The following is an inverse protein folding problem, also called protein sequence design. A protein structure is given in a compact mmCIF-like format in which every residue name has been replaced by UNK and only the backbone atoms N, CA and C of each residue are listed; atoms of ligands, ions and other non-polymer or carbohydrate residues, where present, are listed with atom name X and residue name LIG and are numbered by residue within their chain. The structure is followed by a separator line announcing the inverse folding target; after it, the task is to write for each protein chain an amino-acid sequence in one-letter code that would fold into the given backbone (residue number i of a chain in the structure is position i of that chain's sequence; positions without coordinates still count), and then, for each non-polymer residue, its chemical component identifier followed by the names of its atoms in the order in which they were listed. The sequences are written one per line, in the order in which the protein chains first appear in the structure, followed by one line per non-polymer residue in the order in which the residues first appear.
data_IF_871289063265
#
_entry.id   IF_871289063265
#
_cell.length_a   1.000
_cell.length_b   1.000
_cell.length_c   1.000
_cell.angle_alpha   90.00
_cell.angle_beta   90.00
_cell.angle_gamma   90.00
#
_symmetry.space_group_name_H-M   'P 1'
#
loop_
_entity.id
_entity.type
_entity.pdbx_description
1 polymer ?
#
# COMPACT_ATOMS: atom_id res chain seq x y z
N UNK A 1 2.98 20.57 -3.13
CA UNK A 1 3.48 19.69 -2.50
C UNK A 1 2.17 18.50 -2.18
N UNK A 2 2.28 17.41 -2.22
CA UNK A 2 0.70 16.77 -2.45
C UNK A 2 0.40 16.16 -1.70
N UNK A 3 0.86 15.76 -0.28
CA UNK A 3 -0.25 15.85 0.99
C UNK A 3 0.67 16.10 2.24
N UNK A 4 0.42 16.60 2.83
CA UNK A 4 1.37 17.33 4.11
C UNK A 4 1.26 16.69 5.22
N UNK A 5 2.32 15.51 5.16
CA UNK A 5 2.49 14.41 6.25
C UNK A 5 3.71 14.63 7.42
N UNK A 6 3.56 14.07 8.07
CA UNK A 6 5.23 13.91 9.39
C UNK A 6 5.37 12.94 9.39
N UNK A 7 6.60 12.37 9.59
CA UNK A 7 6.90 11.08 9.91
C UNK A 7 6.06 10.51 11.60
N UNK A 8 6.01 11.45 11.98
CA UNK A 8 5.77 11.10 13.55
C UNK A 8 4.25 11.26 12.79
N UNK A 9 2.90 11.10 12.39
CA UNK A 9 1.96 11.13 12.16
C UNK A 9 1.74 9.39 12.50
N UNK A 10 2.90 8.94 11.16
CA UNK A 10 2.80 7.35 10.74
C UNK A 10 3.26 6.84 11.95
N UNK A 11 4.20 7.25 12.99
CA UNK A 11 4.85 6.27 13.80
C UNK A 11 3.63 6.24 15.44
N UNK A 12 2.70 7.59 15.10
CA UNK A 12 1.98 7.62 16.40
C UNK A 12 0.78 6.35 16.02
N UNK A 13 0.62 5.85 14.71
CA UNK A 13 -0.13 4.58 14.82
C UNK A 13 0.27 3.06 15.01
N UNK A 14 1.63 3.20 15.58
CA UNK A 14 2.30 1.95 15.90
C UNK A 14 1.94 1.51 17.05
N UNK A 15 1.59 0.60 17.50
CA UNK A 15 1.44 -0.15 18.83
C UNK A 15 2.65 -0.11 19.97
N UNK A 16 4.03 -0.06 18.88
CA UNK A 16 5.20 -0.22 20.22
C UNK A 16 5.44 0.78 19.75
N UNK A 17 7.33 1.27 20.49
CA UNK A 17 8.42 2.04 20.12
C UNK A 17 8.91 1.55 18.60
N UNK A 18 9.08 2.49 17.68
CA UNK A 18 9.49 2.14 16.42
C UNK A 18 10.95 2.07 17.01
N UNK A 19 11.60 1.08 16.02
CA UNK A 19 13.09 1.26 15.72
C UNK A 19 13.97 2.67 14.94
N UNK A 20 15.32 2.85 15.42
CA UNK A 20 16.00 4.02 14.74
C UNK A 20 15.41 3.62 12.91
N UNK A 21 15.53 2.63 12.31
CA UNK A 21 15.39 2.90 11.04
C UNK A 21 13.59 1.99 10.72
N UNK A 22 12.81 2.37 11.78
CA UNK A 22 11.15 2.68 11.31
C UNK A 22 11.10 4.13 11.52
N UNK A 23 11.56 4.57 12.20
CA UNK A 23 11.70 6.23 12.26
C UNK A 23 11.80 6.85 10.93
N UNK A 24 12.95 6.76 10.56
CA UNK A 24 13.96 7.02 9.32
C UNK A 24 12.92 6.72 8.07
N UNK A 25 12.45 5.27 7.76
CA UNK A 25 11.50 5.03 6.91
C UNK A 25 9.90 5.47 7.27
N UNK A 26 9.79 6.00 8.13
CA UNK A 26 8.63 6.56 8.24
C UNK A 26 8.30 8.33 7.75
N UNK A 27 9.92 8.61 7.84
CA UNK A 27 9.80 10.42 7.27
C UNK A 27 10.28 10.54 6.37
N UNK A 28 11.03 9.47 5.55
CA UNK A 28 11.72 8.98 4.20
C UNK A 28 9.88 8.76 3.20
N UNK A 29 8.91 7.65 4.00
CA UNK A 29 7.74 7.88 3.55
C UNK A 29 6.78 9.22 3.38
N UNK A 30 6.76 10.54 4.54
CA UNK A 30 6.52 11.19 4.54
C UNK A 30 7.11 12.50 3.59
N UNK A 31 8.47 12.31 3.42
CA UNK A 31 9.09 13.25 1.89
C UNK A 31 8.19 12.34 0.75
N UNK A 32 8.47 11.38 0.64
CA UNK A 32 7.93 10.46 -0.45
C UNK A 32 5.84 10.97 -0.76
N UNK A 33 5.54 11.17 0.29
CA UNK A 33 4.11 11.78 -0.09
C UNK A 33 3.88 12.95 -0.07
N UNK A 34 5.18 13.79 0.10
CA UNK A 34 5.06 15.38 -0.10
C UNK A 34 5.86 15.84 -1.35
N UNK A 35 6.12 14.39 -1.98
CA UNK A 35 6.86 14.69 -3.60
C UNK A 35 5.45 15.37 -4.67
N UNK A 36 5.91 16.16 -5.43
CA UNK A 36 5.58 16.38 -6.28
C UNK A 36 6.15 15.85 -7.88
N UNK A 37 6.62 15.03 -7.81
CA UNK A 37 7.82 14.29 -8.94
C UNK A 37 6.62 13.70 -9.31
N UNK A 38 6.72 13.41 -10.64
CA UNK A 38 6.06 12.33 -11.54
C UNK A 38 6.59 10.91 -11.34
N UNK A 39 5.57 9.92 -11.15
CA UNK A 39 5.92 8.68 -11.24
C UNK A 39 6.76 8.33 -9.76
N UNK A 40 7.18 8.84 -9.01
CA UNK A 40 8.01 8.23 -8.06
C UNK A 40 7.10 7.07 -7.26
N UNK A 41 8.08 6.59 -6.57
CA UNK A 41 8.04 5.37 -6.10
C UNK A 41 8.91 4.84 -4.79
N UNK A 42 8.21 4.84 -3.78
CA UNK A 42 8.72 4.27 -2.09
C UNK A 42 9.04 3.08 -1.85
N UNK A 43 10.41 2.64 -1.58
CA UNK A 43 10.66 1.02 -1.74
C UNK A 43 11.17 0.81 -0.53
N UNK A 44 10.28 0.12 0.70
CA UNK A 44 10.46 -0.31 1.84
C UNK A 44 11.33 -1.58 1.73
N UNK A 45 12.37 -1.36 1.76
CA UNK A 45 13.34 -3.00 2.55
C UNK A 45 13.75 -3.46 3.82
N UNK A 46 14.31 -4.32 4.17
CA UNK A 46 14.35 -4.79 5.10
C UNK A 46 14.10 -6.33 5.34
N UNK A 47 15.16 -7.04 6.21
CA UNK A 47 15.49 -8.35 6.64
C UNK A 47 14.18 -8.70 6.93
N UNK A 48 13.69 -10.37 7.29
CA UNK A 48 12.69 -11.35 7.91
C UNK A 48 13.08 -10.47 9.56
N UNK A 49 11.96 -10.36 10.19
CA UNK A 49 11.63 -10.10 11.55
C UNK A 49 11.74 -8.52 11.40
N UNK A 50 12.35 -7.53 10.95
CA UNK A 50 12.18 -6.35 11.42
C UNK A 50 11.36 -5.13 11.22
N UNK A 51 10.06 -6.10 11.43
CA UNK A 51 8.73 -5.48 11.35
C UNK A 51 8.10 -4.36 10.23
N UNK A 52 8.53 -4.67 8.83
CA UNK A 52 7.84 -3.99 7.87
C UNK A 52 6.41 -4.27 7.45
N UNK A 53 5.77 -4.97 7.93
CA UNK A 53 4.73 -5.49 7.73
C UNK A 53 3.58 -4.75 9.21
N UNK A 54 4.34 -4.09 10.17
CA UNK A 54 4.06 -3.18 10.91
C UNK A 54 4.01 -1.93 10.69
N UNK A 55 5.13 -1.68 10.27
CA UNK A 55 4.98 -0.20 9.62
C UNK A 55 3.93 -0.12 8.61
N UNK A 56 4.02 -0.79 7.58
CA UNK A 56 2.80 -0.72 6.48
C UNK A 56 1.53 -0.59 7.19
N UNK A 57 1.16 -1.24 8.61
CA UNK A 57 -0.30 -1.48 9.02
C UNK A 57 -0.48 0.12 9.34
N UNK A 58 1.03 0.95 10.11
CA UNK A 58 0.94 2.37 10.38
C UNK A 58 0.41 3.37 9.73
N UNK A 59 1.03 2.67 8.67
CA UNK A 59 1.26 3.30 7.29
C UNK A 59 -0.53 3.88 6.66
N UNK A 60 -0.70 2.25 6.71
CA UNK A 60 -2.23 2.17 5.39
C UNK A 60 -3.01 3.46 6.74
N UNK A 61 -3.06 2.94 7.85
CA UNK A 61 -3.92 3.42 9.03
C UNK A 61 -4.21 4.95 8.97
N UNK A 62 -2.70 4.93 8.95
CA UNK A 62 -2.32 6.68 8.34
C UNK A 62 -2.49 7.21 7.52
N UNK A 63 -2.87 6.68 6.40
CA UNK A 63 -3.31 7.29 4.64
C UNK A 63 -4.82 7.16 5.12
N UNK A 64 -5.25 6.30 5.89
CA UNK A 64 -6.55 6.38 5.92
C UNK A 64 -7.82 7.58 6.67
N UNK A 65 -6.62 7.74 8.16
CA UNK A 65 -7.24 8.80 8.41
C UNK A 65 -6.75 10.15 8.12
N UNK A 66 -6.12 10.57 7.14
CA UNK A 66 -5.79 11.91 6.02
C UNK A 66 -7.16 11.63 5.08
N UNK A 67 -8.08 10.38 4.51
CA UNK A 67 -8.68 10.72 4.07
C UNK A 67 -8.10 9.78 2.42
N UNK A 68 -7.06 9.63 2.50
CA UNK A 68 -6.64 8.91 1.42
C UNK A 68 -6.51 7.48 1.08
N UNK A 69 -7.43 6.86 0.07
CA UNK A 69 -7.73 5.19 -0.35
C UNK A 69 -6.35 4.52 -0.45
N UNK A 70 -6.63 3.49 0.20
CA UNK A 70 -5.04 2.30 0.31
C UNK A 70 -5.81 1.21 -0.28
N UNK A 71 -4.31 0.55 -0.90
CA UNK A 71 -5.09 -0.76 -1.85
C UNK A 71 -4.17 -1.23 -1.27
N UNK A 72 -4.45 -2.45 -0.89
CA UNK A 72 -3.22 -3.38 -0.52
C UNK A 72 -3.48 -4.49 -1.75
N UNK A 73 -1.96 -4.91 -1.96
CA UNK A 73 -1.88 -5.75 -3.49
C UNK A 73 -0.18 -6.98 -2.50
N UNK A 74 -0.86 -8.31 -3.28
CA UNK A 74 0.39 -9.11 -3.26
C UNK A 74 0.42 -9.50 -4.49
N UNK A 75 1.70 -10.06 -4.72
CA UNK A 75 1.82 -11.01 -6.11
C UNK A 75 1.02 -12.33 -6.25
N UNK A 76 0.90 -13.25 -4.82
CA UNK A 76 0.02 -14.68 -4.86
C UNK A 76 -0.74 -14.11 -3.68
N UNK A 77 -1.89 -15.09 -3.81
CA UNK A 77 -2.96 -15.11 -2.52
C UNK A 77 -3.21 -15.31 -1.42
N UNK A 78 -1.75 -16.06 -1.22
CA UNK A 78 -0.92 -16.44 -0.07
C UNK A 78 -0.87 -15.00 0.60
N UNK A 79 0.05 -14.39 0.27
CA UNK A 79 1.08 -13.02 0.48
C UNK A 79 -0.34 -11.88 0.42
N UNK A 80 -1.49 -12.14 -0.24
CA UNK A 80 -2.25 -11.05 0.20
C UNK A 80 -3.32 -11.14 1.44
N UNK A 81 -3.59 -12.75 1.41
CA UNK A 81 -4.12 -13.47 3.06
C UNK A 81 -3.52 -12.78 4.31
N UNK A 82 -2.11 -12.94 4.22
CA UNK A 82 -1.42 -12.74 5.45
C UNK A 82 -1.05 -11.00 5.20
N UNK A 83 -1.21 -10.63 4.39
CA UNK A 83 -1.11 -9.10 4.25
C UNK A 83 -2.77 -8.65 5.07
N UNK A 84 -3.78 -9.18 4.49
CA UNK A 84 -4.97 -8.51 4.73
C UNK A 84 -5.29 -9.11 6.36
N UNK A 85 -4.40 -10.10 7.07
CA UNK A 85 -4.39 -10.61 8.29
C UNK A 85 -3.90 -9.27 9.10
N UNK A 86 -2.48 -9.32 8.93
CA UNK A 86 -1.80 -7.89 9.37
C UNK A 86 -2.01 -6.86 9.50
N UNK A 87 -2.65 -6.44 8.60
CA UNK A 87 -3.22 -5.07 8.43
C UNK A 87 -4.63 -5.01 8.99
N UNK A 88 -5.23 -5.85 8.92
CA UNK A 88 -7.03 -5.82 8.97
C UNK A 88 -7.62 -5.10 7.74
N UNK A 89 -7.07 -4.90 6.70
CA UNK A 89 -7.77 -4.73 5.78
C UNK A 89 -7.80 -5.82 4.39
N UNK A 90 -8.90 -4.84 3.42
CA UNK A 90 -9.20 -5.91 2.22
C UNK A 90 -7.62 -6.18 1.63
N UNK A 91 -6.69 -6.84 1.31
CA UNK A 91 -6.04 -7.14 -0.12
C UNK A 91 -6.33 -8.17 -0.68
N UNK A 92 -5.62 -7.77 -2.07
CA UNK A 92 -5.99 -8.85 -3.37
C UNK A 92 -4.99 -9.04 -4.19
N UNK A 93 -5.00 -9.79 -5.03
CA UNK A 93 -3.43 -10.18 -5.50
C UNK A 93 -3.64 -9.04 -6.80
N UNK A 94 -1.84 -8.42 -7.35
CA UNK A 94 -1.81 -7.40 -8.51
C UNK A 94 -2.93 -7.87 -9.55
N UNK A 95 -2.92 -9.24 -9.84
CA UNK A 95 -3.17 -9.69 -11.07
C UNK A 95 -5.12 -9.65 -11.00
N UNK A 96 -5.45 -9.68 -9.78
CA UNK A 96 -6.99 -9.35 -9.39
C UNK A 96 -7.41 -8.16 -9.54
N UNK A 97 -6.45 -7.12 -9.75
CA UNK A 97 -6.66 -5.61 -9.27
C UNK A 97 -6.75 -4.96 -11.38
N UNK A 98 -5.53 -5.20 -11.76
CA UNK A 98 -5.04 -5.14 -12.79
C UNK A 98 -6.16 -5.89 -13.98
N UNK A 99 -6.52 -7.04 -14.17
CA UNK A 99 -7.51 -7.53 -14.64
C UNK A 99 -8.74 -7.56 -14.66
N UNK A 100 -9.83 -7.02 -15.36
CA UNK A 100 -11.18 -7.38 -15.13
C UNK A 100 -11.50 -8.09 -16.12
N UNK A 101 -12.10 -9.33 -15.86
CA UNK A 101 -12.94 -10.54 -16.46
C UNK A 101 -14.32 -9.25 -17.33
N UNK A 102 -14.25 -9.53 -18.74
CA UNK A 102 -15.50 -9.00 -19.25
C UNK A 102 -16.34 -10.02 -19.71
N UNK A 103 -18.01 -9.51 -19.59
CA UNK A 103 -18.50 -10.87 -20.28
C UNK A 103 -18.30 -11.71 -21.50
N UNK A 104 -17.67 -10.93 -22.41
CA UNK A 104 -17.04 -11.46 -23.69
C UNK A 104 -16.27 -12.63 -23.31
N UNK A 105 -15.17 -12.70 -21.58
CA UNK A 105 -14.14 -13.39 -21.51
C UNK A 105 -14.43 -14.96 -20.92
N UNK A 106 -15.51 -15.07 -21.28
CA UNK A 106 -16.53 -16.69 -20.85
C UNK A 106 -16.68 -17.72 -22.07
N UNK A 107 -16.38 -16.85 -23.31
CA UNK A 107 -17.03 -17.98 -24.09
C UNK A 107 -15.78 -17.86 -25.50
N UNK A 108 -15.17 -17.10 -25.85
CA UNK A 108 -14.08 -17.05 -26.35
C UNK A 108 -12.54 -16.63 -25.75
N UNK A 109 -12.39 -17.47 -24.85
CA UNK A 109 -10.44 -16.87 -24.33
C UNK A 109 -10.24 -15.48 -24.22
N UNK A 110 -11.33 -14.62 -23.46
CA UNK A 110 -11.42 -13.84 -24.13
C UNK A 110 -10.46 -12.69 -23.34
N UNK A 111 -10.67 -10.99 -23.98
CA UNK A 111 -9.33 -10.14 -23.93
C UNK A 111 -9.95 -9.72 -22.24
N UNK A 112 -8.99 -9.09 -21.52
CA UNK A 112 -8.86 -8.62 -20.04
C UNK A 112 -8.88 -6.82 -20.42
N UNK A 113 -9.66 -6.76 -19.59
CA UNK A 113 -9.18 -4.79 -19.93
C UNK A 113 -9.02 -4.45 -18.50
N UNK A 114 -7.73 -3.39 -18.87
CA UNK A 114 -6.76 -2.59 -17.50
C UNK A 114 -8.19 -2.09 -16.50
N UNK A 115 -8.17 -2.47 -15.05
CA UNK A 115 -8.67 -1.52 -14.25
C UNK A 115 -8.13 0.01 -13.90
N UNK A 116 -9.07 1.45 -14.08
CA UNK A 116 -8.73 2.45 -13.97
C UNK A 116 -9.44 3.09 -12.62
N UNK A 117 -8.36 3.54 -11.92
CA UNK A 117 -8.82 3.98 -10.40
C UNK A 117 -9.27 5.36 -10.84
N UNK A 118 -10.17 6.20 -10.53
CA UNK A 118 -10.96 7.50 -10.84
C UNK A 118 -10.42 8.14 -9.57
N UNK A 119 -9.76 7.79 -8.62
CA UNK A 119 -9.33 8.63 -6.99
C UNK A 119 -8.57 8.22 -6.88
N UNK A 120 -7.39 9.23 -6.58
CA UNK A 120 -6.16 8.91 -5.64
C UNK A 120 -6.20 8.01 -4.73
N UNK A 121 -5.24 7.40 -5.45
CA UNK A 121 -5.05 5.82 -4.61
C UNK A 121 -3.67 5.63 -4.00
N UNK A 122 -3.37 5.56 -3.05
CA UNK A 122 -1.93 4.87 -2.53
C UNK A 122 -1.94 3.01 -2.74
N UNK A 123 -1.29 2.77 -3.99
CA UNK A 123 -1.00 1.00 -4.08
C UNK A 123 0.12 0.90 -2.85
N UNK A 124 0.07 -0.28 -2.19
CA UNK A 124 0.93 -0.39 -1.65
C UNK A 124 1.01 -2.72 -2.09
N UNK A 125 2.29 -2.70 -2.32
CA UNK A 125 2.48 -4.08 -3.10
C UNK A 125 3.54 -5.01 -2.76
#
# INVERSE_FOLDING_TARGET
MKYNLQGEEVLQNMAFNPTLSQEQAARTFAEYMGDDYPYSVFLLKGYAGTGKTTLLDAITRTMEDIGLNCELLATTGRAAKVLAQATRRTATTIHRKIYRATAASVEEGGAYKLASSSRPTLFIV
#
